data_IF_108326266154
#
_entry.id   IF_108326266154
#
_cell.length_a   1.000
_cell.length_b   1.000
_cell.length_c   1.000
_cell.angle_alpha   90.00
_cell.angle_beta   90.00
_cell.angle_gamma   90.00
#
_symmetry.space_group_name_H-M   'P 1'
#
loop_
_entity.id
_entity.type
_entity.pdbx_description
1 polymer ?
#
# COMPACT_ATOMS: atom_id res chain seq x y z
N UNK A 1 -20.10 -5.40 9.09
CA UNK A 1 -19.68 -4.43 7.79
C UNK A 1 -19.50 -2.48 8.69
N UNK A 2 -18.12 -2.11 7.73
CA UNK A 2 -18.08 -1.03 8.01
C UNK A 2 -17.43 -0.57 6.94
N UNK A 3 -17.81 0.99 6.62
CA UNK A 3 -17.78 2.04 5.19
C UNK A 3 -17.43 3.22 5.94
N UNK A 4 -16.80 3.69 5.86
CA UNK A 4 -15.62 4.78 5.79
C UNK A 4 -15.80 5.88 4.68
N UNK A 5 -16.47 7.15 4.47
CA UNK A 5 -15.89 7.99 3.64
C UNK A 5 -14.60 9.10 4.47
N UNK A 6 -13.80 9.88 3.96
CA UNK A 6 -12.62 10.38 4.02
C UNK A 6 -12.35 11.29 3.32
N UNK A 7 -11.99 12.35 3.79
CA UNK A 7 -11.70 13.54 2.60
C UNK A 7 -10.54 14.39 3.51
N UNK A 8 -9.98 15.27 2.26
CA UNK A 8 -9.00 16.35 3.06
C UNK A 8 -9.05 17.95 1.91
N UNK A 9 -8.58 18.86 2.66
CA UNK A 9 -8.49 19.99 1.50
C UNK A 9 -7.48 20.61 2.68
N UNK A 10 -6.47 21.49 1.65
CA UNK A 10 -5.72 22.44 2.01
C UNK A 10 -5.56 23.87 0.97
N UNK A 11 -5.52 24.64 1.95
CA UNK A 11 -5.66 26.10 1.41
C UNK A 11 -4.27 25.98 0.57
N UNK A 12 -2.98 25.39 1.14
CA UNK A 12 -2.09 25.15 -0.08
C UNK A 12 -2.34 23.96 -1.57
N UNK A 13 -3.32 23.90 -1.44
CA UNK A 13 -3.63 23.28 -2.91
C UNK A 13 -3.51 22.00 -2.79
N UNK A 14 -3.52 20.87 -2.21
CA UNK A 14 -4.32 19.79 -1.84
C UNK A 14 -5.14 18.87 -1.23
N UNK A 15 -5.59 18.64 -2.11
CA UNK A 15 -6.97 17.40 -1.35
C UNK A 15 -6.49 16.07 -1.71
N UNK A 16 -8.28 15.23 -1.07
CA UNK A 16 -7.75 14.17 -1.18
C UNK A 16 -9.24 13.89 -0.55
N UNK A 17 -9.93 12.72 -1.96
CA UNK A 17 -11.43 12.29 -1.15
C UNK A 17 -11.21 11.05 -1.43
N UNK A 18 -11.88 9.71 -0.36
CA UNK A 18 -11.80 8.19 -0.95
C UNK A 18 -13.06 7.93 0.34
N UNK A 19 -13.51 6.89 -0.36
CA UNK A 19 -14.28 6.00 0.16
C UNK A 19 -13.33 4.38 0.33
N UNK A 20 -13.67 3.85 1.59
CA UNK A 20 -13.26 2.48 2.27
C UNK A 20 -14.33 1.73 2.72
N UNK A 21 -14.51 0.16 2.18
CA UNK A 21 -15.44 -0.70 2.74
C UNK A 21 -14.94 -1.76 3.18
N UNK A 22 -15.20 -2.97 4.16
CA UNK A 22 -15.48 -4.03 5.02
C UNK A 22 -16.94 -4.53 4.93
N UNK A 23 -16.60 -5.43 4.17
CA UNK A 23 -17.92 -6.14 4.48
C UNK A 23 -17.99 -7.15 4.70
N UNK A 24 -18.37 -7.72 6.02
CA UNK A 24 -17.93 -9.31 6.50
C UNK A 24 -20.11 -9.75 6.33
N UNK A 25 -20.08 -11.01 5.45
CA UNK A 25 -21.43 -11.04 4.99
C UNK A 25 -21.61 -12.40 5.96
N UNK A 26 -22.74 -13.19 5.87
CA UNK A 26 -23.34 -14.01 7.28
C UNK A 26 -22.24 -15.17 7.50
N UNK A 27 -22.39 -15.64 8.70
CA UNK A 27 -21.15 -16.32 9.14
C UNK A 27 -19.67 -16.41 8.71
N UNK A 28 -19.09 -15.17 7.91
CA UNK A 28 -18.13 -14.86 7.95
C UNK A 28 -17.28 -16.26 6.63
N UNK A 29 -18.41 -16.11 5.73
CA UNK A 29 -17.90 -17.13 4.34
C UNK A 29 -17.47 -16.66 3.79
N UNK A 30 -17.83 -15.15 3.11
CA UNK A 30 -17.09 -14.35 2.35
C UNK A 30 -16.86 -12.74 2.78
N UNK A 31 -15.81 -11.71 2.41
CA UNK A 31 -15.39 -10.90 2.44
C UNK A 31 -15.20 -9.83 1.58
N UNK A 32 -16.01 -9.01 1.35
CA UNK A 32 -15.73 -7.68 0.34
C UNK A 32 -15.09 -6.56 0.39
N UNK A 33 -13.84 -6.37 0.31
CA UNK A 33 -13.05 -5.00 0.89
C UNK A 33 -13.04 -4.30 -0.51
N UNK A 34 -13.03 -3.01 -0.34
CA UNK A 34 -12.68 -1.72 -1.27
C UNK A 34 -12.52 -0.54 -0.95
N UNK A 35 -11.35 0.00 -1.78
CA UNK A 35 -10.72 0.96 -1.75
C UNK A 35 -10.76 1.97 -2.77
N UNK A 36 -11.40 3.18 -3.02
CA UNK A 36 -11.35 4.11 -3.89
C UNK A 36 -11.13 5.01 -3.50
N UNK A 37 -10.27 6.05 -4.02
CA UNK A 37 -9.71 7.23 -3.50
C UNK A 37 -9.14 7.94 -4.97
N UNK A 38 -8.82 9.42 -4.83
CA UNK A 38 -8.47 10.58 -5.45
C UNK A 38 -7.76 11.49 -4.78
N UNK A 39 -6.36 11.74 -5.22
CA UNK A 39 -6.05 12.71 -4.72
C UNK A 39 -5.05 13.87 -5.79
N UNK A 40 -4.47 14.78 -5.09
CA UNK A 40 -3.66 15.88 -5.36
C UNK A 40 -2.79 16.38 -4.19
N UNK A 41 -1.49 15.63 -3.99
CA UNK A 41 -0.66 16.47 -3.25
C UNK A 41 1.01 16.90 -3.82
N UNK A 42 1.34 17.72 -3.42
CA UNK A 42 2.55 18.37 -3.56
C UNK A 42 3.97 17.08 -2.75
N UNK A 43 4.72 16.55 -3.80
CA UNK A 43 4.96 15.42 -3.11
C UNK A 43 7.01 15.63 -3.41
N UNK A 44 7.46 15.12 -2.94
CA UNK A 44 8.96 14.93 -3.31
C UNK A 44 9.68 13.75 -4.22
N UNK A 45 10.33 13.88 -4.67
CA UNK A 45 11.25 12.68 -5.71
C UNK A 45 12.72 12.67 -5.62
N UNK A 46 13.53 11.94 -5.45
CA UNK A 46 14.94 11.65 -5.44
C UNK A 46 15.30 11.18 -6.86
N UNK A 47 14.47 10.40 -7.21
CA UNK A 47 14.74 9.65 -8.25
C UNK A 47 14.80 7.79 -7.56
N UNK A 48 15.26 6.82 -8.41
CA UNK A 48 14.84 5.35 -8.10
C UNK A 48 16.42 4.98 -7.73
N UNK A 49 16.00 3.84 -6.57
CA UNK A 49 17.35 3.57 -6.76
C UNK A 49 17.72 3.81 -4.59
N UNK A 50 18.57 2.89 -4.27
CA UNK A 50 19.45 3.77 -2.57
C UNK A 50 20.18 4.34 -3.06
N UNK A 51 20.84 4.86 -3.83
CA UNK A 51 22.18 5.77 -4.48
C UNK A 51 21.20 7.07 -4.71
N UNK A 52 20.37 7.52 -5.25
CA UNK A 52 19.62 8.77 -5.02
C UNK A 52 18.55 8.99 -4.45
N UNK A 53 17.84 8.50 -3.15
CA UNK A 53 17.10 8.23 -2.32
C UNK A 53 18.65 8.89 -1.67
N UNK A 54 19.98 8.63 -1.33
CA UNK A 54 20.63 8.96 -0.15
C UNK A 54 21.13 9.78 -0.51
N UNK A 55 21.02 11.01 -1.74
CA UNK A 55 21.57 11.74 -2.31
C UNK A 55 20.02 13.17 -2.02
N UNK A 56 21.17 13.64 -1.03
CA UNK A 56 19.93 15.08 -0.53
C UNK A 56 19.71 15.97 -1.34
N UNK A 57 20.64 16.58 -2.44
CA UNK A 57 21.01 16.94 -3.46
C UNK A 57 19.47 16.61 -4.90
N UNK A 58 19.48 15.46 -4.73
CA UNK A 58 18.30 14.63 -5.90
C UNK A 58 17.06 15.03 -5.48
N UNK A 59 16.65 15.83 -4.19
CA UNK A 59 15.46 16.16 -3.92
C UNK A 59 14.74 17.18 -4.71
N UNK A 60 13.86 16.81 -5.26
CA UNK A 60 12.99 17.56 -7.08
C UNK A 60 11.20 17.91 -6.11
N UNK A 61 10.87 18.50 -6.39
CA UNK A 61 9.46 18.97 -5.71
C UNK A 61 8.75 18.33 -7.19
N UNK A 62 7.70 18.00 -7.40
CA UNK A 62 6.45 17.66 -8.01
C UNK A 62 4.89 17.30 -7.45
N UNK A 63 4.04 17.65 -8.50
CA UNK A 63 2.74 17.70 -8.18
C UNK A 63 2.45 16.04 -8.03
N UNK A 64 1.67 15.06 -7.38
CA UNK A 64 1.33 14.20 -7.71
C UNK A 64 -0.15 14.08 -7.99
N UNK A 65 -1.20 13.61 -8.73
CA UNK A 65 -2.47 13.28 -8.66
C UNK A 65 -2.37 11.83 -8.84
N UNK A 66 -3.35 11.28 -8.11
CA UNK A 66 -2.99 9.55 -8.24
C UNK A 66 -4.73 9.41 -7.92
N UNK A 67 -5.33 8.66 -8.74
CA UNK A 67 -6.71 7.73 -8.32
C UNK A 67 -6.83 6.33 -8.45
N UNK A 68 -6.78 5.37 -7.35
CA UNK A 68 -7.06 4.32 -6.86
C UNK A 68 -8.73 3.45 -7.16
N UNK A 69 -8.83 2.54 -7.56
CA UNK A 69 -10.25 1.77 -7.30
C UNK A 69 -9.32 0.24 -7.27
N UNK A 70 -9.29 -0.07 -5.82
CA UNK A 70 -8.99 -1.63 -5.06
C UNK A 70 -10.43 -2.02 -4.73
N UNK A 71 -10.31 -3.02 -5.36
CA UNK A 71 -11.38 -4.08 -4.72
C UNK A 71 -11.29 -5.59 -4.56
N UNK A 72 -11.09 -6.04 -3.97
CA UNK A 72 -11.25 -7.85 -3.28
C UNK A 72 -12.47 -8.46 -2.67
N UNK A 73 -12.43 -9.87 -3.51
CA UNK A 73 -13.64 -10.32 -2.67
C UNK A 73 -13.12 -11.76 -2.59
N UNK A 74 -13.48 -12.14 -0.74
CA UNK A 74 -12.37 -13.38 -0.57
C UNK A 74 -13.60 -14.22 0.29
N UNK A 75 -13.49 -15.87 -0.11
CA UNK A 75 -13.99 -16.84 -0.05
C UNK A 75 -13.03 -17.75 1.24
N UNK A 76 -13.97 -18.16 2.67
CA UNK A 76 -13.24 -18.13 3.72
C UNK A 76 -13.18 -19.83 3.44
N UNK A 77 -12.16 -20.11 3.04
CA UNK A 77 -11.33 -21.87 2.88
C UNK A 77 -11.49 -22.72 4.43
N UNK A 78 -10.97 -22.16 5.52
CA UNK A 78 -10.63 -22.25 6.43
C UNK A 78 -11.29 -21.42 7.31
N UNK A 79 -10.82 -21.88 9.35
CA UNK A 79 -11.16 -20.96 9.96
C UNK A 79 -10.33 -20.10 9.67
N UNK A 80 -10.43 -18.46 10.03
CA UNK A 80 -9.43 -17.53 9.60
C UNK A 80 -8.72 -17.30 8.26
N UNK A 81 -8.80 -18.03 7.59
CA UNK A 81 -7.68 -18.06 6.11
C UNK A 81 -9.13 -18.08 5.04
N UNK A 82 -8.67 -16.94 4.27
CA UNK A 82 -9.69 -16.53 3.18
C UNK A 82 -8.55 -16.38 2.11
N UNK A 83 -9.19 -16.43 0.79
CA UNK A 83 -8.28 -16.54 -0.55
C UNK A 83 -9.73 -15.84 -1.43
N UNK A 84 -9.32 -15.29 -2.57
CA UNK A 84 -9.83 -14.43 -3.56
C UNK A 84 -9.36 -13.69 -4.45
N UNK A 85 -10.18 -13.08 -5.52
CA UNK A 85 -10.04 -12.44 -6.97
C UNK A 85 -9.58 -11.09 -5.76
N UNK A 86 -9.20 -10.31 -6.90
CA UNK A 86 -8.52 -8.86 -7.01
C UNK A 86 -8.45 -8.05 -8.33
N UNK A 87 -8.88 -7.11 -8.19
CA UNK A 87 -8.94 -5.73 -9.09
C UNK A 87 -8.44 -4.67 -8.85
N UNK A 88 -7.47 -3.90 -9.57
CA UNK A 88 -6.89 -2.52 -9.25
C UNK A 88 -6.99 -1.79 -10.23
N UNK A 89 -7.48 -0.92 -10.35
CA UNK A 89 -7.37 0.28 -11.16
C UNK A 89 -6.64 1.74 -10.64
N UNK A 90 -5.28 2.02 -11.15
CA UNK A 90 -4.40 3.07 -11.01
C UNK A 90 -4.54 3.80 -11.72
N UNK A 91 -4.58 5.26 -11.62
CA UNK A 91 -4.13 6.63 -12.70
C UNK A 91 -3.10 6.97 -11.78
N UNK A 92 -2.07 7.22 -12.10
CA UNK A 92 -1.29 8.20 -11.62
C UNK A 92 -0.39 9.06 -12.68
N UNK A 93 -0.56 10.74 -12.42
CA UNK A 93 0.09 11.77 -13.07
C UNK A 93 0.80 12.63 -12.18
N UNK A 94 2.03 12.82 -12.52
CA UNK A 94 3.37 13.53 -11.99
C UNK A 94 3.63 14.73 -13.10
N UNK A 95 3.37 16.43 -12.41
CA UNK A 95 3.27 17.50 -12.90
C UNK A 95 4.60 17.98 -12.30
N UNK A 96 4.63 19.29 -12.81
CA UNK A 96 5.45 20.41 -12.29
C UNK A 96 7.10 20.12 -11.89
N UNK A 97 7.77 19.19 -12.61
CA UNK A 97 8.91 18.78 -12.00
C UNK A 97 9.96 19.91 -11.84
N UNK A 98 10.45 19.42 -10.65
CA UNK A 98 11.79 20.32 -10.92
C UNK A 98 13.33 19.91 -11.21
N UNK A 99 13.23 18.96 -11.06
CA UNK A 99 14.32 18.09 -11.93
C UNK A 99 14.14 17.33 -12.76
N UNK A 100 13.67 17.06 -13.83
CA UNK A 100 13.16 16.31 -15.00
C UNK A 100 13.91 14.81 -15.15
N UNK A 101 14.98 14.99 -15.49
CA UNK A 101 16.51 14.16 -15.53
C UNK A 101 15.95 13.11 -14.70
N UNK A 102 16.02 12.63 -13.20
CA UNK A 102 15.71 12.30 -12.18
C UNK A 102 14.60 10.53 -12.36
N UNK A 103 13.55 11.23 -13.66
CA UNK A 103 13.03 10.54 -14.31
C UNK A 103 13.53 9.58 -15.30
N UNK A 104 14.68 9.41 -15.60
CA UNK A 104 15.06 8.21 -16.64
C UNK A 104 14.01 8.14 -17.99
N UNK A 105 13.31 9.01 -18.13
CA UNK A 105 12.96 9.44 -19.35
C UNK A 105 11.00 8.07 -19.17
N UNK A 106 11.29 7.91 -17.98
CA UNK A 106 9.81 7.33 -17.63
C UNK A 106 8.90 7.80 -17.70
N UNK A 107 7.44 7.52 -18.38
CA UNK A 107 6.01 8.13 -18.48
C UNK A 107 5.79 8.76 -17.20
N UNK A 108 5.66 10.27 -17.33
CA UNK A 108 5.45 11.19 -15.89
C UNK A 108 3.69 10.65 -15.87
N UNK A 109 2.64 10.03 -16.97
CA UNK A 109 1.40 9.26 -16.38
C UNK A 109 1.66 7.87 -16.87
N UNK A 110 0.74 7.20 -15.86
CA UNK A 110 0.49 5.87 -15.95
C UNK A 110 -0.54 5.70 -15.94
N UNK A 111 -1.47 4.87 -16.71
CA UNK A 111 -2.94 4.18 -16.25
C UNK A 111 -2.56 2.89 -16.43
N UNK A 112 -3.07 1.83 -15.53
CA UNK A 112 -2.76 0.41 -15.03
C UNK A 112 -3.77 -0.07 -14.14
N UNK A 113 -4.53 -1.50 -15.17
CA UNK A 113 -5.62 -2.25 -14.97
C UNK A 113 -4.74 -3.46 -14.25
N UNK A 114 -5.36 -3.73 -12.97
CA UNK A 114 -4.65 -5.12 -12.95
C UNK A 114 -5.28 -5.88 -12.19
N UNK A 115 -5.60 -7.53 -12.46
CA UNK A 115 -5.78 -8.81 -11.96
C UNK A 115 -5.25 -9.25 -10.66
N UNK A 116 -5.67 -9.83 -10.07
CA UNK A 116 -5.16 -10.60 -8.96
C UNK A 116 -5.65 -11.12 -7.88
N UNK A 117 -4.55 -11.89 -6.73
CA UNK A 117 -5.22 -13.00 -6.14
C UNK A 117 -4.61 -12.07 -4.62
N UNK A 118 -5.70 -12.44 -3.66
CA UNK A 118 -5.68 -11.91 -2.27
C UNK A 118 -6.04 -13.18 -1.25
N UNK A 119 -4.63 -13.39 -0.45
CA UNK A 119 -4.67 -14.54 0.27
C UNK A 119 -4.73 -13.78 2.04
N UNK A 120 -5.35 -14.31 2.61
CA UNK A 120 -5.82 -13.48 4.33
C UNK A 120 -5.90 -14.64 5.17
N UNK A 121 -4.81 -14.74 6.44
CA UNK A 121 -5.44 -15.47 7.73
C UNK A 121 -5.12 -14.07 8.82
N UNK A 122 -6.06 -14.37 9.44
CA UNK A 122 -6.71 -13.26 10.59
C UNK A 122 -7.22 -14.21 11.77
N UNK A 123 -6.18 -14.26 12.82
CA UNK A 123 -6.29 -14.99 14.22
C UNK A 123 -6.67 -13.97 15.10
N UNK A 124 -6.25 -12.50 14.90
CA UNK A 124 -6.52 -11.48 16.06
C UNK A 124 -7.37 -11.49 16.97
N UNK A 125 -7.72 -11.04 18.32
CA UNK A 125 -8.46 -11.18 18.38
C UNK A 125 -9.70 -9.79 18.58
N UNK A 126 -8.73 -8.61 18.42
CA UNK A 126 -9.90 -7.06 18.00
C UNK A 126 -8.69 -7.17 16.57
N UNK A 127 -9.32 -6.33 16.07
CA UNK A 127 -9.12 -5.46 14.53
C UNK A 127 -8.13 -4.49 14.51
N UNK A 128 -8.58 -3.53 15.36
CA UNK A 128 -7.96 -2.46 15.75
C UNK A 128 -6.99 -2.31 16.51
N UNK A 129 -6.89 -3.22 17.55
CA UNK A 129 -6.05 -2.89 19.01
C UNK A 129 -5.89 -4.35 19.67
N UNK A 130 -5.49 -5.01 18.49
CA UNK A 130 -4.98 -6.90 19.08
C UNK A 130 -4.07 -6.67 20.04
N UNK A 131 -4.68 -7.42 20.85
CA UNK A 131 -3.30 -8.02 22.28
C UNK A 131 -2.89 -9.48 21.71
N UNK A 132 -3.68 -10.24 20.92
CA UNK A 132 -2.94 -11.53 20.73
C UNK A 132 -3.42 -11.98 19.43
N UNK A 133 -3.01 -13.10 18.85
CA UNK A 133 -2.92 -13.53 17.27
C UNK A 133 -2.08 -13.02 16.03
N UNK A 134 -2.43 -13.39 15.13
CA UNK A 134 -1.40 -13.18 14.00
C UNK A 134 -2.46 -12.96 12.78
N UNK A 135 -2.20 -11.99 12.09
CA UNK A 135 -2.45 -11.62 10.52
C UNK A 135 -1.45 -11.86 9.45
N UNK A 136 -1.86 -12.33 8.52
CA UNK A 136 -0.99 -12.53 7.38
C UNK A 136 -1.79 -12.28 6.40
N UNK A 137 -1.49 -11.25 5.36
CA UNK A 137 -1.58 -11.04 4.16
C UNK A 137 -0.87 -11.06 2.49
N UNK A 138 -1.16 -11.94 1.88
CA UNK A 138 -0.30 -12.23 0.56
C UNK A 138 -1.46 -11.62 -0.74
N UNK A 139 -0.96 -10.17 -1.01
CA UNK A 139 -1.62 -9.66 -2.37
C UNK A 139 -0.88 -10.00 -3.92
N UNK A 140 -0.88 -11.19 -4.61
CA UNK A 140 -0.24 -10.97 -5.85
C UNK A 140 -1.31 -10.38 -7.32
N UNK A 141 -0.42 -9.53 -7.39
CA UNK A 141 -0.92 -8.68 -8.61
C UNK A 141 -0.50 -8.98 -10.16
N UNK A 142 -1.15 -8.52 -11.26
CA UNK A 142 -0.68 -9.20 -12.35
C UNK A 142 -1.26 -7.77 -12.95
N UNK A 143 -0.45 -7.14 -14.41
CA UNK A 143 -0.43 -6.00 -15.09
C UNK A 143 -0.37 -6.44 -16.43
N UNK A 144 -0.93 -7.30 -17.19
CA UNK A 144 -0.54 -7.76 -18.32
C UNK A 144 -0.66 -7.04 -19.15
N UNK A 145 -0.26 -6.57 -20.36
CA UNK A 145 -0.49 -5.70 -21.38
C UNK A 145 -1.84 -5.92 -21.74
N UNK A 146 -2.34 -7.05 -22.26
CA UNK A 146 -3.61 -7.50 -22.62
C UNK A 146 -4.67 -6.42 -22.37
N UNK A 147 -4.39 -5.81 -21.00
CA UNK A 147 -5.57 -5.44 -20.33
C UNK A 147 -5.00 -3.74 -20.58
N UNK A 148 -4.65 -3.67 -21.81
CA UNK A 148 -4.43 -2.42 -22.39
C UNK A 148 -3.15 -1.15 -21.22
N UNK A 149 -2.31 -2.12 -20.43
CA UNK A 149 -1.20 -1.23 -19.86
C UNK A 149 -0.15 -1.56 -20.97
N UNK A 150 0.36 0.20 -20.58
CA UNK A 150 1.96 -0.03 -21.57
C UNK A 150 2.91 -0.51 -20.73
N UNK A 151 2.81 -0.71 -19.64
CA UNK A 151 4.06 -1.31 -18.62
C UNK A 151 3.28 -2.67 -18.27
N UNK A 152 4.16 -3.41 -18.18
CA UNK A 152 3.68 -5.16 -18.10
C UNK A 152 4.65 -5.13 -17.20
N UNK A 153 3.88 -5.70 -15.72
CA UNK A 153 4.47 -6.11 -14.57
C UNK A 153 4.09 -6.86 -13.43
N UNK A 154 4.57 -7.88 -12.48
CA UNK A 154 3.49 -8.07 -11.62
C UNK A 154 4.54 -7.46 -10.37
N UNK A 155 3.67 -7.65 -9.30
CA UNK A 155 4.05 -7.32 -7.58
C UNK A 155 3.55 -8.55 -6.74
N UNK A 156 4.29 -8.46 -5.88
CA UNK A 156 3.95 -9.39 -4.40
C UNK A 156 4.31 -8.41 -3.27
N UNK A 157 3.19 -8.12 -2.64
CA UNK A 157 3.03 -7.32 -1.22
C UNK A 157 2.63 -8.26 -0.19
N UNK A 158 3.72 -8.26 0.89
CA UNK A 158 2.99 -9.32 1.68
C UNK A 158 3.22 -8.25 3.12
N UNK A 159 2.41 -8.68 4.45
CA UNK A 159 2.12 -7.64 5.41
C UNK A 159 1.82 -9.21 6.09
N UNK A 160 2.55 -8.96 7.57
CA UNK A 160 2.21 -9.93 8.47
C UNK A 160 2.60 -9.24 9.91
N UNK A 161 1.58 -9.27 10.72
CA UNK A 161 2.08 -9.10 12.12
C UNK A 161 1.40 -9.90 13.05
N UNK A 162 2.46 -9.71 14.16
CA UNK A 162 2.09 -10.99 15.39
C UNK A 162 2.36 -10.39 16.49
N UNK A 163 0.80 -10.72 17.72
CA UNK A 163 0.32 -10.01 19.11
C UNK A 163 0.89 -10.82 20.01
N UNK A 164 1.66 -10.70 20.81
CA UNK A 164 1.97 -11.62 22.21
C UNK A 164 1.74 -10.96 23.69
N UNK A 165 0.55 -11.26 24.34
CA UNK A 165 1.05 -10.96 25.42
C UNK A 165 1.98 -11.35 26.12
N UNK A 166 2.55 -10.68 27.41
CA UNK A 166 3.99 -10.68 27.75
C UNK A 166 3.68 -10.65 29.12
N UNK A 167 2.62 -9.38 29.90
CA UNK A 167 2.61 -9.39 31.38
C UNK A 167 1.22 -8.99 31.27
N UNK A 168 0.25 -8.92 32.22
CA UNK A 168 -0.89 -8.56 32.49
C UNK A 168 -0.72 -7.25 31.95
N UNK A 169 -1.74 -6.61 31.07
CA UNK A 169 -1.50 -5.19 30.13
C UNK A 169 -0.45 -5.17 29.35
N UNK A 170 0.29 -6.06 29.42
CA UNK A 170 1.52 -6.02 28.41
C UNK A 170 1.35 -6.43 26.49
N UNK A 171 1.66 -5.83 26.12
CA UNK A 171 1.72 -6.80 24.27
C UNK A 171 2.88 -6.68 23.57
N UNK A 172 3.43 -7.53 23.30
CA UNK A 172 4.43 -7.62 22.03
C UNK A 172 3.53 -7.34 21.31
N UNK A 173 4.21 -6.45 20.19
CA UNK A 173 3.58 -6.60 18.80
C UNK A 173 4.72 -6.32 17.93
N UNK A 174 4.41 -7.09 16.69
CA UNK A 174 5.84 -7.14 15.73
C UNK A 174 4.80 -7.54 14.26
N UNK A 175 5.51 -6.78 13.36
CA UNK A 175 5.45 -6.30 11.81
C UNK A 175 6.04 -6.29 10.99
N UNK A 176 6.31 -7.03 9.96
CA UNK A 176 7.07 -6.91 8.69
C UNK A 176 6.04 -6.75 7.53
N UNK A 177 6.64 -5.97 6.63
CA UNK A 177 5.64 -5.91 4.76
C UNK A 177 6.58 -5.77 4.60
N UNK A 178 6.63 -6.10 3.22
CA UNK A 178 7.56 -6.01 1.70
C UNK A 178 6.45 -6.02 0.81
N UNK A 179 7.04 -5.17 -0.33
CA UNK A 179 6.51 -5.02 -1.81
C UNK A 179 7.73 -5.25 -2.44
N UNK A 180 7.32 -6.63 -3.32
CA UNK A 180 8.55 -6.93 -4.78
C UNK A 180 7.74 -6.59 -5.76
N UNK A 181 8.35 -5.89 -6.99
CA UNK A 181 8.08 -5.63 -8.29
C UNK A 181 8.92 -6.66 -9.03
N UNK A 182 8.03 -6.93 -10.48
CA UNK A 182 8.75 -7.88 -11.46
C UNK A 182 8.55 -7.73 -12.75
N UNK A 183 8.83 -6.88 -13.65
CA UNK A 183 9.10 -6.82 -14.88
C UNK A 183 8.99 -5.12 -15.20
N UNK A 184 8.34 -4.49 -15.89
CA UNK A 184 8.65 -3.17 -16.23
C UNK A 184 7.54 -2.25 -15.71
N UNK A 185 7.65 -2.24 -14.09
CA UNK A 185 7.00 -1.15 -13.23
C UNK A 185 7.13 0.10 -13.42
N UNK A 186 6.04 0.69 -13.61
CA UNK A 186 6.34 2.36 -13.81
C UNK A 186 6.41 3.03 -12.25
N UNK A 187 7.36 3.83 -12.66
CA UNK A 187 7.78 4.45 -10.98
C UNK A 187 6.91 4.74 -10.21
N UNK A 188 5.37 5.15 -10.37
CA UNK A 188 4.27 5.65 -9.32
C UNK A 188 4.07 4.51 -8.78
N UNK A 189 4.29 3.01 -8.87
CA UNK A 189 3.88 1.78 -8.84
C UNK A 189 4.91 0.98 -8.19
N UNK A 190 6.13 1.65 -8.34
CA UNK A 190 7.19 1.15 -7.61
C UNK A 190 7.43 0.90 -5.79
N UNK A 191 7.47 -0.04 -5.34
CA UNK A 191 8.13 -0.29 -3.73
C UNK A 191 8.35 0.95 -2.79
N UNK A 192 8.23 1.72 -2.48
CA UNK A 192 8.72 2.97 -1.46
C UNK A 192 8.60 2.57 0.25
N UNK A 193 9.97 3.14 0.47
CA UNK A 193 9.82 2.97 1.75
C UNK A 193 9.37 4.42 3.06
N UNK A 194 8.52 3.97 3.96
CA UNK A 194 7.91 5.11 4.37
C UNK A 194 7.03 4.92 4.26
N UNK A 195 6.00 5.43 5.05
CA UNK A 195 4.31 5.33 5.08
C UNK A 195 4.05 5.88 6.90
N UNK A 196 2.44 6.51 6.65
CA UNK A 196 1.98 6.78 8.22
C UNK A 196 1.69 5.45 8.77
N UNK A 197 1.81 4.30 8.39
CA UNK A 197 1.82 2.85 9.44
C UNK A 197 3.13 2.16 9.69
N UNK A 198 4.36 2.74 8.73
CA UNK A 198 5.39 1.73 8.76
C UNK A 198 6.71 2.93 8.34
N UNK A 199 8.06 2.50 9.28
CA UNK A 199 8.63 3.76 9.04
C UNK A 199 8.40 4.81 8.79
N UNK A 200 7.66 5.21 10.05
CA UNK A 200 7.19 6.75 9.92
C UNK A 200 8.24 7.67 10.17
N UNK A 201 9.50 7.34 10.29
CA UNK A 201 10.79 8.74 10.55
C UNK A 201 11.23 8.50 8.94
N UNK A 202 10.70 8.24 8.64
CA UNK A 202 11.31 8.21 6.93
C UNK A 202 10.19 9.29 5.60
N UNK A 203 10.25 9.94 4.88
CA UNK A 203 9.44 10.30 3.57
C UNK A 203 8.92 9.35 2.82
N UNK A 204 7.70 9.47 2.79
CA UNK A 204 7.67 8.08 1.74
C UNK A 204 7.49 8.71 0.80
N UNK A 205 8.44 7.24 0.04
CA UNK A 205 9.01 7.81 -1.40
C UNK A 205 10.51 8.29 -1.45
N UNK A 206 10.73 8.33 -0.86
CA UNK A 206 12.27 9.12 -0.48
C UNK A 206 13.21 7.83 -1.03
N UNK A 207 12.87 5.98 -0.44
CA UNK A 207 13.63 5.32 -1.70
C UNK A 207 12.43 4.58 -2.06
N UNK A 208 13.02 4.67 -2.92
CA UNK A 208 11.73 3.83 -4.26
C UNK A 208 12.45 2.97 -5.61
N UNK A 209 12.07 1.60 -5.20
CA UNK A 209 12.64 0.84 -6.33
C UNK A 209 11.75 -0.61 -6.83
N UNK A 210 12.14 -1.24 -7.17
CA UNK A 210 11.21 -2.54 -7.46
C UNK A 210 11.08 -3.47 -6.20
N UNK A 211 11.75 -3.20 -5.02
CA UNK A 211 11.55 -3.58 -3.82
C UNK A 211 11.63 -2.98 -2.56
N UNK A 212 10.96 -2.66 -1.58
CA UNK A 212 11.33 -2.79 -0.59
C UNK A 212 10.52 -3.62 0.16
N UNK A 213 11.39 -3.46 1.87
CA UNK A 213 11.12 -4.12 2.73
C UNK A 213 10.94 -3.31 4.05
N UNK A 214 10.09 -3.45 5.36
CA UNK A 214 10.35 -3.22 6.72
C UNK A 214 9.55 -3.79 7.81
N UNK A 215 10.58 -3.33 8.44
CA UNK A 215 9.88 -4.14 9.94
C UNK A 215 9.78 -3.46 11.16
N UNK A 216 8.91 -3.32 11.51
CA UNK A 216 8.49 -3.28 13.47
C UNK A 216 8.27 -3.74 14.51
N UNK A 217 8.87 -3.75 15.60
CA UNK A 217 8.50 -3.96 16.99
C UNK A 217 7.81 -3.14 18.34
N UNK A 218 7.42 -3.27 18.87
CA UNK A 218 6.11 -2.25 19.81
C UNK A 218 6.05 -3.20 20.98
N UNK A 219 6.09 -2.34 22.02
CA UNK A 219 5.66 -2.75 23.05
C UNK A 219 4.68 -2.03 23.84
N UNK A 220 3.52 -2.24 23.85
CA UNK A 220 2.16 -1.49 24.61
C UNK A 220 2.00 -2.08 25.78
N UNK A 221 1.52 -1.08 26.22
CA UNK A 221 1.28 -1.23 27.76
C UNK A 221 -0.38 -0.56 27.81
N UNK A 222 -1.38 -0.89 28.51
CA UNK A 222 -2.42 -0.89 29.14
C UNK A 222 -2.28 0.20 30.65
N UNK A 223 -2.40 1.29 30.32
CA UNK A 223 -1.98 1.83 31.68
C UNK A 223 -3.72 2.02 32.43
#
# INVERSE_FOLDING_TARGET
SNVSLYGDVSTVGFYLLGIRGNHLFPQDKYRLNYNLYFYSFPSLYWGRGYDNGANSDNESDYKRFQAQVKVDFMFRLAKNFYIGPMAIFDYIDGRDFDKPELWEGMAARTTNTSLGLSLLYDSRDFLTNASHGYYLRIDQRFSPAFLGNKYAFSSTELTTSYYQPVWKGGVLAGQFHTLLTYGDTPWGLMATLGSSYSMRGYYEGRYRDKGAMDAQIELRQHV
#
